data_IF_286151910057
#
_entry.id   IF_286151910057
#
_cell.length_a   1.000
_cell.length_b   1.000
_cell.length_c   1.000
_cell.angle_alpha   90.00
_cell.angle_beta   90.00
_cell.angle_gamma   90.00
#
_symmetry.space_group_name_H-M   'P 1'
#
loop_
_entity.id
_entity.type
_entity.pdbx_description
1 polymer ?
#
# COMPACT_ATOMS: atom_id res chain seq x y z
N UNK A 1 -15.01 -5.42 -1.42
CA UNK A 1 -15.64 -6.46 -0.58
C UNK A 1 -15.00 -7.31 0.01
N UNK A 2 -15.21 -7.78 0.50
CA UNK A 2 -14.09 -8.75 1.94
C UNK A 2 -15.06 -9.23 3.06
N UNK A 3 -14.57 -10.29 3.69
CA UNK A 3 -15.62 -10.90 4.85
C UNK A 3 -14.29 -10.92 5.57
N UNK A 4 -14.70 -11.25 7.38
CA UNK A 4 -13.77 -11.91 7.78
C UNK A 4 -13.69 -13.26 7.58
N UNK A 5 -12.82 -14.09 8.12
CA UNK A 5 -12.23 -15.92 8.21
C UNK A 5 -11.92 -15.78 9.59
N UNK A 6 -12.78 -17.18 10.18
CA UNK A 6 -12.51 -17.35 11.90
C UNK A 6 -11.15 -17.94 11.76
N UNK A 7 -10.35 -17.14 12.68
CA UNK A 7 -9.28 -17.58 13.25
C UNK A 7 -8.89 -18.73 13.26
N UNK A 8 -9.71 -19.31 14.39
CA UNK A 8 -9.18 -20.46 15.47
C UNK A 8 -9.82 -21.67 14.54
N UNK A 9 -10.48 -21.50 13.29
CA UNK A 9 -10.62 -22.93 12.69
C UNK A 9 -9.92 -22.64 10.86
N UNK A 10 -9.06 -21.61 10.98
CA UNK A 10 -8.07 -21.37 9.71
C UNK A 10 -7.35 -22.46 10.29
N UNK A 11 -6.78 -23.27 8.73
CA UNK A 11 -5.64 -23.97 8.92
C UNK A 11 -4.89 -23.42 7.75
N UNK A 12 -3.32 -23.91 8.38
CA UNK A 12 -2.44 -23.30 7.40
C UNK A 12 -1.89 -24.24 6.86
N UNK A 13 -1.72 -24.78 5.72
CA UNK A 13 -1.27 -26.14 4.59
C UNK A 13 0.16 -25.57 3.79
N UNK A 14 0.34 -26.33 3.21
CA UNK A 14 1.70 -26.16 2.33
C UNK A 14 1.16 -25.18 0.93
N UNK A 15 1.50 -23.58 1.14
CA UNK A 15 0.81 -22.99 0.08
C UNK A 15 -0.39 -23.04 -0.08
N UNK A 16 -1.19 -23.16 0.87
CA UNK A 16 -2.66 -23.37 1.23
C UNK A 16 -3.40 -22.72 2.62
N UNK A 17 -4.49 -23.04 2.42
CA UNK A 17 -4.79 -22.07 3.35
C UNK A 17 -6.46 -22.39 3.41
N UNK A 18 -6.85 -23.46 3.98
CA UNK A 18 -7.96 -23.76 4.45
C UNK A 18 -9.23 -22.99 5.43
N UNK A 19 -9.80 -22.74 4.59
CA UNK A 19 -11.52 -21.61 5.30
C UNK A 19 -12.76 -22.51 5.32
N UNK A 20 -12.75 -21.85 6.57
CA UNK A 20 -14.06 -22.67 6.67
C UNK A 20 -15.57 -22.62 6.10
N UNK A 21 -15.99 -21.45 5.46
CA UNK A 21 -16.64 -21.37 4.68
C UNK A 21 -16.29 -21.19 2.98
N UNK A 22 -14.86 -21.30 2.67
CA UNK A 22 -14.78 -21.53 1.04
C UNK A 22 -13.81 -22.88 1.05
N UNK A 23 -13.47 -23.95 1.99
CA UNK A 23 -12.66 -24.92 1.90
C UNK A 23 -11.12 -24.71 1.78
N UNK A 24 -10.21 -25.05 1.09
CA UNK A 24 -8.60 -25.22 0.78
C UNK A 24 -8.68 -23.89 -0.48
N UNK A 25 -7.67 -23.32 -0.32
CA UNK A 25 -7.28 -22.29 -1.04
C UNK A 25 -5.71 -21.97 -1.06
N UNK A 26 -5.39 -22.56 -2.55
CA UNK A 26 -4.06 -22.08 -2.88
C UNK A 26 -3.39 -20.35 -2.54
N UNK A 27 -2.42 -20.77 -1.91
CA UNK A 27 -1.89 -19.26 -1.64
C UNK A 27 -0.57 -18.86 -2.56
N UNK A 28 -0.36 -17.69 -2.75
CA UNK A 28 0.84 -17.56 -4.07
C UNK A 28 2.24 -17.50 -2.87
N UNK A 29 1.70 -17.49 -1.96
CA UNK A 29 2.98 -17.49 -0.75
C UNK A 29 2.88 -18.01 0.20
N UNK A 30 3.78 -19.19 1.25
CA UNK A 30 3.86 -19.69 2.15
C UNK A 30 3.38 -18.96 3.35
N UNK A 31 2.34 -19.08 3.90
CA UNK A 31 2.30 -18.88 5.38
C UNK A 31 3.11 -19.34 6.42
N UNK A 32 3.44 -18.25 7.75
CA UNK A 32 4.25 -19.41 8.85
C UNK A 32 3.28 -20.35 9.39
N UNK A 33 3.56 -21.45 9.43
CA UNK A 33 3.25 -22.79 9.58
C UNK A 33 3.21 -23.04 11.14
N UNK A 34 4.08 -22.25 11.82
CA UNK A 34 4.22 -22.89 12.88
C UNK A 34 4.02 -22.06 14.20
N UNK A 35 2.77 -20.80 13.53
CA UNK A 35 2.23 -19.41 14.38
C UNK A 35 0.78 -19.48 14.39
N UNK A 36 0.52 -19.39 15.63
CA UNK A 36 -1.24 -18.93 15.45
C UNK A 36 -1.45 -17.71 14.72
N UNK A 37 -2.48 -17.92 13.87
CA UNK A 37 -2.59 -16.68 13.52
C UNK A 37 -4.09 -16.00 13.75
N UNK A 38 -3.84 -14.58 13.80
CA UNK A 38 -4.73 -13.92 14.59
C UNK A 38 -5.90 -12.95 13.12
N UNK A 39 -6.19 -12.56 13.29
CA UNK A 39 -7.23 -11.20 12.93
C UNK A 39 -7.68 -11.33 11.29
N UNK A 40 -7.56 -12.82 10.62
CA UNK A 40 -7.85 -13.00 9.09
C UNK A 40 -8.70 -12.38 8.38
N UNK A 41 -8.63 -11.70 7.50
CA UNK A 41 -9.16 -11.02 6.88
C UNK A 41 -9.11 -11.03 5.05
N UNK A 42 -10.20 -11.43 4.67
CA UNK A 42 -9.99 -12.02 3.21
C UNK A 42 -10.84 -10.80 2.42
N UNK A 43 -10.74 -10.14 1.76
CA UNK A 43 -10.55 -9.03 0.44
C UNK A 43 -10.41 -8.85 -0.73
N UNK A 44 -11.21 -8.39 -1.47
CA UNK A 44 -11.26 -8.21 -3.00
C UNK A 44 -10.85 -6.79 -3.32
N UNK A 45 -9.85 -6.94 -4.09
CA UNK A 45 -9.40 -5.38 -4.99
C UNK A 45 -10.04 -4.95 -5.60
N UNK A 46 -10.86 -5.90 -6.73
CA UNK A 46 -11.43 -5.73 -7.66
C UNK A 46 -10.96 -7.03 -8.92
N UNK A 47 -9.74 -6.91 -8.70
CA UNK A 47 -8.82 -8.02 -9.68
C UNK A 47 -8.50 -9.40 -8.89
N UNK A 48 -7.90 -9.54 -7.51
CA UNK A 48 -7.12 -10.27 -7.04
C UNK A 48 -7.57 -10.59 -5.62
N UNK A 49 -8.07 -11.82 -4.86
CA UNK A 49 -8.48 -11.90 -3.20
C UNK A 49 -7.01 -11.81 -2.71
N UNK A 50 -7.25 -11.25 -1.62
CA UNK A 50 -6.12 -11.01 -0.44
C UNK A 50 -6.82 -11.72 1.09
N UNK A 51 -5.72 -12.44 1.15
CA UNK A 51 -5.55 -13.07 2.73
C UNK A 51 -4.86 -11.73 3.93
N UNK A 52 -4.94 -11.35 4.62
CA UNK A 52 -4.19 -10.76 5.41
C UNK A 52 -4.75 -11.63 7.08
N UNK A 53 -3.64 -12.04 7.36
CA UNK A 53 -3.26 -12.48 8.18
C UNK A 53 -2.51 -11.75 9.45
N UNK A 54 -2.77 -12.06 10.86
CA UNK A 54 -0.82 -11.49 11.74
C UNK A 54 -0.55 -12.60 12.50
N UNK A 55 0.57 -12.32 12.98
CA UNK A 55 1.17 -13.25 13.93
C UNK A 55 1.93 -12.32 14.94
N UNK A 56 1.61 -13.20 15.92
CA UNK A 56 2.49 -12.65 17.21
C UNK A 56 3.92 -13.12 17.25
N UNK A 57 5.30 -12.22 17.25
CA UNK A 57 6.32 -12.27 16.97
C UNK A 57 6.91 -11.69 18.47
N UNK A 58 8.00 -12.28 18.77
CA UNK A 58 8.78 -11.43 19.75
C UNK A 58 9.98 -11.64 19.24
N UNK A 59 10.27 -9.88 19.40
CA UNK A 59 11.51 -9.50 19.36
C UNK A 59 12.55 -9.28 19.74
N UNK A 60 14.27 -9.65 19.40
CA UNK A 60 15.14 -9.08 20.39
C UNK A 60 15.70 -7.86 20.37
N UNK A 61 16.17 -7.50 21.13
CA UNK A 61 16.22 -5.94 21.59
C UNK A 61 17.67 -5.55 20.71
N UNK A 62 17.44 -4.51 20.22
CA UNK A 62 18.69 -4.42 19.14
C UNK A 62 19.44 -3.20 20.27
N UNK A 63 20.74 -2.91 20.08
CA UNK A 63 21.63 -2.12 20.24
C UNK A 63 21.70 -1.04 19.45
N UNK A 64 21.78 0.25 20.24
CA UNK A 64 20.84 1.91 19.36
C UNK A 64 21.83 2.57 19.44
N UNK A 65 22.52 3.50 18.62
CA UNK A 65 22.89 4.65 18.38
C UNK A 65 22.70 5.77 19.49
N UNK A 66 23.88 6.61 19.70
CA UNK A 66 23.01 7.61 20.44
C UNK A 66 22.75 9.09 19.80
N UNK A 67 22.61 8.68 18.71
CA UNK A 67 22.44 9.44 17.33
C UNK A 67 20.42 9.56 17.67
N UNK A 68 19.96 11.29 17.61
CA UNK A 68 18.77 11.48 17.77
C UNK A 68 18.47 11.76 15.98
N UNK A 69 17.63 11.65 15.08
CA UNK A 69 17.51 11.92 14.01
C UNK A 69 16.15 12.64 13.65
N UNK A 70 16.27 14.05 13.59
CA UNK A 70 15.10 14.56 12.69
C UNK A 70 14.84 14.39 11.47
N UNK A 71 13.51 14.14 10.88
CA UNK A 71 13.09 14.14 9.74
C UNK A 71 12.09 15.04 9.31
N UNK A 72 11.89 15.55 8.16
CA UNK A 72 10.99 17.12 7.85
C UNK A 72 10.83 16.12 6.52
N UNK A 73 9.43 15.90 6.27
CA UNK A 73 8.82 15.11 4.95
C UNK A 73 8.48 16.60 3.88
N UNK A 74 8.65 16.17 2.90
CA UNK A 74 8.42 17.60 1.72
C UNK A 74 7.72 17.13 0.61
N UNK A 75 7.74 17.76 -0.08
CA UNK A 75 6.66 18.02 -1.48
C UNK A 75 8.10 17.33 -2.45
N UNK A 76 9.42 18.21 -2.22
CA UNK A 76 10.46 18.51 -3.06
C UNK A 76 11.18 17.17 -3.11
N UNK A 77 11.90 16.63 -2.14
CA UNK A 77 12.25 15.39 -1.45
C UNK A 77 11.04 14.57 -0.87
N UNK A 78 11.40 13.33 -0.66
CA UNK A 78 10.25 12.48 0.19
C UNK A 78 10.40 12.87 1.65
N UNK A 79 12.13 12.45 2.23
CA UNK A 79 12.28 13.65 3.41
C UNK A 79 13.61 13.98 3.34
N UNK A 80 14.09 14.76 4.23
CA UNK A 80 15.19 15.31 4.37
C UNK A 80 15.32 15.10 6.53
N UNK A 81 16.60 14.31 6.21
CA UNK A 81 17.27 13.55 7.20
C UNK A 81 18.30 14.89 7.93
N UNK A 82 18.22 15.17 9.53
CA UNK A 82 19.40 15.67 9.92
C UNK A 82 20.54 15.17 10.06
N UNK A 83 20.95 14.05 9.63
CA UNK A 83 22.36 13.46 9.96
C UNK A 83 22.57 13.49 7.88
N UNK A 84 22.11 14.05 7.17
CA UNK A 84 22.33 14.28 6.11
C UNK A 84 21.59 13.44 4.99
N UNK A 85 21.05 12.50 5.31
CA UNK A 85 20.40 11.31 4.40
C UNK A 85 19.19 12.15 3.95
N UNK A 86 19.10 12.39 2.32
CA UNK A 86 18.05 12.51 1.65
C UNK A 86 17.02 11.73 1.17
N UNK A 87 16.17 11.74 0.99
CA UNK A 87 15.45 10.41 0.00
C UNK A 87 14.39 11.28 -1.14
N UNK A 88 14.51 11.11 -2.10
CA UNK A 88 14.09 11.48 -3.42
C UNK A 88 12.74 11.62 -3.14
N UNK A 89 11.52 12.24 -4.17
CA UNK A 89 10.39 11.61 -4.54
C UNK A 89 9.96 11.32 -5.31
N UNK A 90 9.70 10.14 -5.11
CA UNK A 90 9.67 8.86 -6.39
C UNK A 90 8.58 9.38 -7.56
N UNK A 91 7.46 10.62 -6.68
CA UNK A 91 6.14 10.56 -7.76
C UNK A 91 6.72 11.97 -8.88
N UNK A 92 7.80 12.18 -8.93
CA UNK A 92 8.83 13.18 -9.68
C UNK A 92 9.72 12.28 -10.73
N UNK A 93 9.77 11.12 -10.83
CA UNK A 93 9.68 9.44 -11.91
C UNK A 93 9.05 10.42 -13.14
N UNK A 94 9.96 10.34 -14.38
CA UNK A 94 9.16 9.91 -15.72
C UNK A 94 8.37 8.68 -15.81
N UNK A 95 9.19 7.55 -14.95
CA UNK A 95 7.87 6.31 -15.03
C UNK A 95 6.42 6.79 -14.52
N UNK A 96 6.55 7.22 -13.46
CA UNK A 96 5.30 7.24 -12.19
C UNK A 96 4.49 8.29 -12.68
N UNK A 97 5.31 9.40 -13.90
CA UNK A 97 4.10 10.28 -14.46
C UNK A 97 3.73 9.56 -15.43
N UNK A 98 4.37 9.20 -16.39
CA UNK A 98 3.51 8.34 -17.35
C UNK A 98 2.16 7.45 -17.09
N UNK A 99 2.58 6.49 -15.97
CA UNK A 99 1.73 5.50 -15.61
C UNK A 99 0.58 6.38 -14.75
N UNK A 100 0.83 7.43 -14.30
CA UNK A 100 -0.30 8.30 -13.54
C UNK A 100 -1.46 9.09 -14.91
N UNK A 101 -0.10 9.46 -16.30
CA UNK A 101 -1.33 9.69 -16.86
C UNK A 101 -2.03 9.08 -17.68
N UNK A 102 -1.59 7.59 -17.66
CA UNK A 102 -2.23 6.42 -18.57
C UNK A 102 -3.40 6.24 -17.55
N UNK A 103 -3.32 6.07 -15.94
CA UNK A 103 -4.03 5.97 -15.04
C UNK A 103 -5.50 7.14 -15.58
N UNK A 104 -4.86 8.27 -15.81
CA UNK A 104 -6.06 9.22 -15.83
C UNK A 104 -6.91 8.91 -17.30
N UNK A 105 -5.93 8.59 -18.73
CA UNK A 105 -6.99 7.81 -19.65
C UNK A 105 -8.15 6.97 -19.37
N UNK A 106 -7.32 5.54 -18.64
CA UNK A 106 -7.88 4.70 -18.53
C UNK A 106 -9.50 5.15 -17.54
N UNK A 107 -9.35 6.23 -16.48
CA UNK A 107 -10.10 6.90 -15.73
C UNK A 107 -11.24 7.57 -16.36
N UNK A 108 -10.94 8.33 -17.58
CA UNK A 108 -11.73 8.91 -17.91
C UNK A 108 -12.71 8.09 -19.56
N UNK A 109 -11.93 7.35 -19.79
CA UNK A 109 -12.49 5.94 -20.64
C UNK A 109 -13.39 5.56 -20.12
N UNK A 110 -13.52 4.33 -18.76
CA UNK A 110 -14.54 3.79 -17.97
C UNK A 110 -15.29 5.34 -17.34
N UNK A 111 -15.40 6.16 -16.94
CA UNK A 111 -16.85 6.93 -17.36
C UNK A 111 -17.34 7.44 -18.00
N UNK A 112 -16.58 7.45 -19.59
CA UNK A 112 -17.47 7.70 -20.37
C UNK A 112 -18.12 6.80 -20.78
N UNK A 113 -17.71 5.27 -20.54
CA UNK A 113 -17.97 4.00 -21.08
C UNK A 113 -19.36 3.72 -20.03
N UNK A 114 -19.54 4.25 -18.72
CA UNK A 114 -20.24 3.63 -17.73
C UNK A 114 -21.92 4.39 -18.13
N UNK A 115 -22.95 3.67 -17.88
CA UNK A 115 -23.95 3.77 -18.27
C UNK A 115 -24.67 4.03 -16.78
N UNK A 116 -25.61 4.62 -16.27
CA UNK A 116 -26.67 4.48 -15.62
C UNK A 116 -27.66 3.76 -15.53
N UNK A 117 -28.20 3.01 -14.74
CA UNK A 117 -29.29 2.57 -14.40
C UNK A 117 -29.01 1.02 -14.93
N UNK A 118 -28.34 0.50 -15.58
CA UNK A 118 -28.39 -0.86 -16.06
C UNK A 118 -27.36 -1.52 -14.55
N UNK A 119 -28.29 -2.68 -14.62
CA UNK A 119 -27.29 -3.98 -13.64
C UNK A 119 -26.12 -4.49 -14.29
N UNK A 120 -25.12 -4.66 -15.69
CA UNK A 120 -24.26 -5.51 -16.24
C UNK A 120 -23.60 -3.81 -17.28
N UNK A 121 -22.64 -3.50 -17.25
CA UNK A 121 -21.83 -2.43 -18.02
C UNK A 121 -21.61 -3.49 -19.48
N UNK A 122 -21.12 -2.59 -20.26
CA UNK A 122 -20.46 -3.30 -21.54
C UNK A 122 -19.15 -3.81 -20.83
N UNK A 123 -18.76 -4.64 -22.09
CA UNK A 123 -17.20 -5.08 -21.91
C UNK A 123 -16.50 -4.27 -22.40
N UNK A 124 -16.31 -2.87 -22.35
CA UNK A 124 -15.56 -2.25 -23.14
C UNK A 124 -15.62 -1.22 -21.39
N UNK A 125 -16.49 -1.07 -21.03
CA UNK A 125 -16.59 -0.53 -19.57
C UNK A 125 -15.22 -1.61 -18.63
N UNK A 126 -15.83 -2.62 -18.44
CA UNK A 126 -15.03 -3.75 -17.68
C UNK A 126 -13.50 -3.51 -18.27
N UNK A 127 -13.18 -3.65 -19.42
CA UNK A 127 -11.90 -3.72 -20.00
C UNK A 127 -11.46 -2.36 -19.23
N UNK A 128 -11.75 -0.98 -19.59
CA UNK A 128 -11.43 0.20 -18.99
C UNK A 128 -11.33 0.25 -17.58
N UNK A 129 -11.79 -0.60 -16.78
CA UNK A 129 -12.21 -0.78 -15.20
C UNK A 129 -10.74 -1.36 -15.21
N UNK A 130 -11.02 -2.43 -15.41
CA UNK A 130 -9.26 -3.76 -15.30
C UNK A 130 -8.61 -2.62 -15.26
N UNK A 131 -7.93 -2.16 -16.31
CA UNK A 131 -7.08 -0.59 -17.19
C UNK A 131 -7.01 -0.58 -15.79
N UNK A 132 -7.65 0.85 -15.36
CA UNK A 132 -7.70 1.48 -13.97
C UNK A 132 -6.95 0.57 -13.45
N UNK A 133 -7.84 -0.02 -12.50
CA UNK A 133 -7.14 -0.95 -11.23
C UNK A 133 -6.01 -1.63 -11.41
N UNK A 134 -5.31 -1.93 -12.66
CA UNK A 134 -4.26 -2.65 -13.07
C UNK A 134 -3.24 -1.35 -12.63
N UNK A 135 -3.45 -0.17 -13.16
CA UNK A 135 -2.29 1.04 -12.78
C UNK A 135 -2.68 1.57 -11.73
N UNK A 136 -3.78 1.36 -10.92
CA UNK A 136 -3.88 2.05 -9.48
C UNK A 136 -2.83 1.62 -8.64
N UNK A 137 -2.82 -0.18 -9.06
CA UNK A 137 -2.21 -1.28 -7.86
C UNK A 137 -0.33 -0.89 -8.56
N UNK A 138 -0.20 -0.98 -9.99
CA UNK A 138 1.31 -0.64 -10.08
C UNK A 138 1.33 0.79 -9.31
N UNK A 139 1.01 2.12 -9.25
CA UNK A 139 1.47 2.60 -8.82
C UNK A 139 1.42 2.75 -6.98
N UNK A 140 0.97 2.52 -6.54
CA UNK A 140 0.68 2.02 -5.03
C UNK A 140 1.63 1.34 -4.67
N UNK A 141 2.29 0.20 -5.45
CA UNK A 141 2.95 -1.52 -5.34
C UNK A 141 4.43 -0.18 -5.01
N UNK A 142 4.77 0.46 -6.13
CA UNK A 142 5.93 1.27 -6.26
C UNK A 142 6.19 2.42 -5.33
N UNK A 143 5.12 2.55 -4.73
CA UNK A 143 4.98 3.91 -3.92
C UNK A 143 5.40 2.95 -2.48
N UNK A 144 4.94 2.07 -2.17
CA UNK A 144 4.60 1.33 -0.97
C UNK A 144 5.98 0.82 -1.31
N UNK A 145 6.78 0.04 -2.30
CA UNK A 145 7.92 -0.02 -2.45
C UNK A 145 9.22 1.02 -1.86
N UNK A 146 9.15 2.20 -2.45
CA UNK A 146 10.05 3.31 -2.18
C UNK A 146 10.12 3.54 -0.80
N UNK A 147 8.58 3.63 0.05
CA UNK A 147 8.61 4.11 1.12
C UNK A 147 9.55 3.11 2.18
N UNK A 148 9.27 1.85 1.91
CA UNK A 148 9.73 0.89 2.42
C UNK A 148 11.16 0.75 2.19
N UNK A 149 11.70 1.16 1.50
CA UNK A 149 13.23 1.28 0.91
C UNK A 149 14.02 1.90 1.81
N UNK A 150 12.93 3.48 1.74
CA UNK A 150 13.47 5.22 2.34
C UNK A 150 13.47 4.54 3.99
N UNK A 151 12.29 4.37 4.16
CA UNK A 151 12.24 4.15 6.21
C UNK A 151 13.52 2.83 6.10
N UNK A 152 13.50 1.79 5.85
CA UNK A 152 14.97 0.49 5.69
C UNK A 152 15.93 1.34 5.96
N UNK A 153 16.47 2.10 4.85
CA UNK A 153 17.99 2.89 5.18
C UNK A 153 18.17 3.97 6.23
N UNK A 154 16.40 4.31 6.89
CA UNK A 154 16.85 5.19 7.75
C UNK A 154 16.94 4.47 9.36
N UNK A 155 15.98 2.93 9.34
CA UNK A 155 15.88 2.71 10.48
C UNK A 155 17.38 1.79 10.78
N UNK A 156 17.97 1.01 9.52
CA UNK A 156 19.32 0.46 9.39
C UNK A 156 20.70 1.68 10.20
N UNK A 157 20.67 2.80 9.78
CA UNK A 157 21.38 3.97 10.73
C UNK A 157 21.24 3.34 12.52
N UNK A 158 20.36 2.53 12.53
CA UNK A 158 19.89 2.33 14.50
C UNK A 158 20.01 3.79 15.42
N UNK A 159 19.27 4.50 14.89
CA UNK A 159 19.16 5.87 15.50
C UNK A 159 18.31 5.24 17.05
N UNK A 160 18.98 6.19 18.22
CA UNK A 160 17.87 5.83 19.72
C UNK A 160 16.57 6.72 19.34
N UNK A 161 16.79 7.55 18.33
CA UNK A 161 15.29 8.11 17.89
C UNK A 161 15.11 8.63 17.09
N UNK A 162 13.90 8.62 16.31
CA UNK A 162 13.32 8.83 14.82
C UNK A 162 12.57 10.23 15.68
N UNK A 163 13.10 11.84 15.16
CA UNK A 163 10.95 12.68 15.26
C UNK A 163 11.17 12.75 13.96
N UNK A 164 10.05 12.79 13.65
CA UNK A 164 9.31 13.90 12.39
C UNK A 164 8.15 14.49 12.63
N UNK A 165 8.43 15.30 12.17
CA UNK A 165 7.25 16.29 12.12
C UNK A 165 5.52 16.25 11.99
N UNK A 166 4.72 16.81 12.81
CA UNK A 166 3.35 16.09 13.38
C UNK A 166 2.68 17.15 11.74
N UNK A 167 2.82 17.26 10.68
CA UNK A 167 2.36 17.90 9.67
C UNK A 167 0.51 17.71 9.61
N UNK A 168 -0.44 18.36 9.92
CA UNK A 168 -1.71 18.72 9.34
C UNK A 168 -1.79 18.31 8.37
N UNK A 169 -1.28 16.72 7.20
CA UNK A 169 -1.58 16.74 5.91
C UNK A 169 -2.94 16.55 5.51
N UNK A 170 -4.13 16.17 6.41
CA UNK A 170 -5.41 16.58 6.33
C UNK A 170 -6.11 17.90 6.16
N UNK A 171 -5.79 19.00 6.65
CA UNK A 171 -5.90 20.26 6.61
C UNK A 171 -5.05 21.03 4.79
N UNK A 172 -4.13 20.43 4.91
CA UNK A 172 -3.24 20.64 3.33
C UNK A 172 -4.13 20.07 2.03
N UNK A 173 -4.59 18.99 2.34
CA UNK A 173 -5.83 18.26 1.32
C UNK A 173 -6.99 19.01 1.06
N UNK A 174 -7.39 19.30 2.14
CA UNK A 174 -8.71 20.68 2.09
C UNK A 174 -8.53 21.63 1.00
N UNK A 175 -6.89 22.60 1.19
CA UNK A 175 -6.84 23.36 0.20
C UNK A 175 -6.66 22.83 -1.37
N UNK A 176 -7.83 23.26 -1.74
CA UNK A 176 -7.61 23.21 -3.79
C UNK A 176 -6.45 23.15 -3.93
N UNK A 177 -5.81 24.16 -3.82
CA UNK A 177 -4.34 24.76 -4.85
C UNK A 177 -3.20 23.88 -4.07
N UNK A 178 -3.21 23.03 -3.17
CA UNK A 178 -2.24 22.55 -2.42
C UNK A 178 -2.36 20.76 -2.43
N UNK A 179 -3.71 20.61 -2.67
CA UNK A 179 -4.25 19.25 -2.21
C UNK A 179 -3.36 18.23 -3.89
N UNK A 180 -3.27 18.88 -4.49
CA UNK A 180 -3.00 17.72 -5.71
C UNK A 180 -1.33 17.74 -5.35
N UNK A 181 -0.50 18.15 -4.80
CA UNK A 181 0.79 18.46 -4.67
C UNK A 181 0.92 17.11 -3.50
N UNK A 182 0.28 17.76 -2.32
CA UNK A 182 -0.11 16.73 -1.11
C UNK A 182 -0.42 15.11 -0.97
N UNK A 183 -1.57 14.98 -2.59
CA UNK A 183 -2.35 13.58 -2.61
C UNK A 183 -1.15 12.83 -2.37
N UNK A 184 0.04 13.12 -2.72
CA UNK A 184 0.75 11.91 -3.58
C UNK A 184 2.04 11.31 -2.13
N UNK A 185 1.65 12.43 -0.90
CA UNK A 185 2.44 11.97 0.83
C UNK A 185 1.27 11.08 1.10
N UNK A 186 0.35 10.04 0.72
CA UNK A 186 -0.86 9.63 1.56
C UNK A 186 -0.60 8.20 1.43
#
# INVERSE_FOLDING_TARGET
QGFYANYERLIIGKKVVDIQSIGEVKTSQQLPRNKKPSNPRVTFDGRHWWISVGFKEEFEPQELTNESIGVDVGLKELFVASNGTKERNINKDAKVKKLLKRKKSAQRDMSRRFKKGVKCQSAGYEKAKTEHLRLSRKITNIRNNHIHQATAKLVKTKPMRIVVEDLSISNLLKNKKLSKAFSFQK
#
